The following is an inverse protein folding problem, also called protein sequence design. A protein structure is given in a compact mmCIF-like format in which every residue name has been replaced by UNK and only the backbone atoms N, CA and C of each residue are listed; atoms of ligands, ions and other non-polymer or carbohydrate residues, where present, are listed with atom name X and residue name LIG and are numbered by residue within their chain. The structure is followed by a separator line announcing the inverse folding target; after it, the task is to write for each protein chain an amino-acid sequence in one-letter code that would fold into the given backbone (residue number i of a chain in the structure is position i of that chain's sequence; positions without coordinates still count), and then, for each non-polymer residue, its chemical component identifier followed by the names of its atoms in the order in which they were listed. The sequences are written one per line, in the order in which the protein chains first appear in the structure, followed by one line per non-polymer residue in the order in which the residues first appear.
data_IF_903573882277
#
_entry.id   IF_903573882277
#
_cell.length_a   1.000
_cell.length_b   1.000
_cell.length_c   1.000
_cell.angle_alpha   90.00
_cell.angle_beta   90.00
_cell.angle_gamma   90.00
#
_symmetry.space_group_name_H-M   'P 1'
#
loop_
_entity.id
_entity.type
_entity.pdbx_description
1 polymer ?
#
# COMPACT_ATOMS: atom_id res chain seq x y z
N UNK A 1 1.34 53.05 33.61
CA UNK A 1 -0.35 52.20 33.01
C UNK A 1 0.38 52.35 31.80
N UNK A 2 0.71 51.15 31.25
CA UNK A 2 0.74 50.25 29.34
C UNK A 2 0.28 49.25 29.77
N UNK A 3 -0.55 49.42 28.49
CA UNK A 3 -1.60 47.89 28.24
C UNK A 3 -0.87 46.97 27.80
N UNK A 4 -1.94 45.53 27.57
CA UNK A 4 -2.04 44.66 26.62
C UNK A 4 -1.91 43.35 27.54
N UNK A 5 -3.31 42.93 27.47
CA UNK A 5 -3.61 41.12 27.06
C UNK A 5 -4.30 41.38 25.64
N UNK A 6 -4.11 39.79 24.97
CA UNK A 6 -3.61 38.45 25.58
C UNK A 6 -3.41 37.96 23.98
N UNK A 7 -2.34 37.85 23.59
CA UNK A 7 -1.81 36.66 22.48
C UNK A 7 -2.36 35.41 22.06
N UNK A 8 -3.51 35.02 21.75
CA UNK A 8 -4.02 33.93 22.02
C UNK A 8 -3.50 33.24 20.50
N UNK A 9 -2.34 32.74 20.71
CA UNK A 9 -1.87 31.89 19.09
C UNK A 9 -3.09 30.72 19.04
N UNK A 10 -3.16 30.91 17.57
CA UNK A 10 -4.70 30.49 16.90
C UNK A 10 -3.96 28.69 16.38
N UNK A 11 -4.13 27.79 16.62
CA UNK A 11 -3.53 26.38 16.30
C UNK A 11 -3.23 26.47 14.53
N UNK A 12 -2.11 25.96 14.06
CA UNK A 12 -1.42 25.63 13.36
C UNK A 12 -2.29 24.36 12.41
N UNK A 13 -3.03 24.92 11.17
CA UNK A 13 -4.21 23.93 10.37
C UNK A 13 -3.29 23.96 9.24
N UNK A 14 -2.07 24.22 8.56
CA UNK A 14 -1.54 24.70 7.75
C UNK A 14 -0.47 23.63 7.30
N UNK A 15 0.28 22.48 8.05
CA UNK A 15 1.32 21.78 7.66
C UNK A 15 0.59 20.23 7.28
N UNK A 16 -0.60 20.08 7.46
CA UNK A 16 -0.73 18.65 6.95
C UNK A 16 -1.07 18.55 5.84
N UNK A 17 -1.66 19.13 5.07
CA UNK A 17 -2.61 19.13 3.64
C UNK A 17 -1.93 18.92 2.05
N UNK A 18 -0.24 19.25 2.42
CA UNK A 18 0.52 19.14 1.25
C UNK A 18 1.34 17.82 1.64
N UNK A 19 1.83 17.12 2.52
CA UNK A 19 1.90 15.63 2.45
C UNK A 19 1.66 14.55 2.12
N UNK A 20 0.17 14.66 3.19
CA UNK A 20 -0.90 13.59 2.37
C UNK A 20 -0.60 13.38 1.17
N UNK A 21 -0.76 14.30 0.03
CA UNK A 21 -1.24 14.22 -1.21
C UNK A 21 -0.03 13.50 -2.10
N UNK A 22 1.41 13.84 -1.58
CA UNK A 22 2.37 12.84 -1.95
C UNK A 22 2.38 11.96 -1.50
N UNK A 23 1.92 11.58 -0.71
CA UNK A 23 2.05 9.64 0.47
C UNK A 23 0.98 9.29 -0.34
N UNK A 24 -0.19 9.67 -0.87
CA UNK A 24 -1.15 8.70 -1.41
C UNK A 24 -0.65 8.67 -2.52
N UNK A 25 0.04 9.32 -3.30
CA UNK A 25 0.68 9.02 -4.86
C UNK A 25 1.46 7.94 -4.73
N UNK A 26 2.66 7.65 -4.01
CA UNK A 26 3.17 7.07 -3.71
C UNK A 26 2.72 5.61 -2.71
N UNK A 27 1.92 5.43 -2.32
CA UNK A 27 1.11 4.56 -1.80
C UNK A 27 0.21 3.65 -3.43
N UNK A 28 -0.54 4.59 -4.01
CA UNK A 28 -1.39 4.27 -5.58
C UNK A 28 -0.04 3.50 -6.14
N UNK A 29 1.29 4.12 -6.52
CA UNK A 29 2.17 3.51 -7.21
C UNK A 29 2.61 2.15 -6.09
N UNK A 30 2.93 1.96 -5.21
CA UNK A 30 3.55 0.55 -4.75
C UNK A 30 1.91 0.23 -5.15
N UNK A 31 0.72 -0.07 -5.08
CA UNK A 31 -0.17 -0.70 -5.55
C UNK A 31 -0.17 -1.10 -6.61
N UNK A 32 0.35 -0.55 -7.70
CA UNK A 32 0.24 -1.05 -8.99
C UNK A 32 1.69 -1.65 -9.26
N UNK A 33 2.75 -1.55 -8.80
CA UNK A 33 4.14 -2.32 -8.60
C UNK A 33 4.01 -3.76 -8.21
N UNK A 34 2.85 -3.57 -6.74
CA UNK A 34 2.80 -4.86 -5.70
C UNK A 34 1.40 -5.80 -7.04
N UNK A 35 0.60 -5.14 -7.71
CA UNK A 35 -0.44 -5.81 -8.40
C UNK A 35 0.13 -6.27 -9.85
N UNK A 36 1.49 -5.50 -10.67
CA UNK A 36 2.39 -6.24 -11.12
C UNK A 36 3.09 -7.46 -10.97
N UNK A 37 3.65 -7.16 -9.82
CA UNK A 37 4.53 -8.34 -9.23
C UNK A 37 3.50 -9.57 -9.05
N UNK A 38 2.12 -9.48 -8.33
CA UNK A 38 1.57 -10.81 -7.82
C UNK A 38 0.48 -11.07 -9.03
N UNK A 39 0.56 -10.55 -10.07
CA UNK A 39 -0.25 -10.95 -11.79
C UNK A 39 1.46 -11.80 -12.39
N UNK A 40 2.41 -11.29 -12.54
CA UNK A 40 3.50 -12.08 -13.32
C UNK A 40 4.02 -13.26 -11.89
N UNK A 41 3.76 -13.70 -11.02
CA UNK A 41 3.98 -14.70 -10.24
C UNK A 41 3.03 -15.92 -10.73
N UNK A 42 1.63 -14.83 -10.44
CA UNK A 42 0.86 -15.96 -10.66
C UNK A 42 0.95 -16.61 -12.14
N UNK A 43 1.15 -16.17 -13.04
CA UNK A 43 1.33 -16.34 -14.76
C UNK A 43 2.73 -17.02 -14.54
N UNK A 44 3.83 -16.97 -13.65
CA UNK A 44 4.65 -18.04 -13.67
C UNK A 44 4.00 -18.99 -13.26
N UNK A 45 3.44 -19.44 -11.86
CA UNK A 45 2.98 -20.54 -11.59
C UNK A 45 1.96 -21.34 -12.75
N UNK A 46 1.09 -20.38 -13.00
CA UNK A 46 0.79 -21.27 -14.16
C UNK A 46 0.87 -21.87 -15.26
N UNK A 47 2.39 -21.25 -15.52
CA UNK A 47 3.04 -21.67 -16.46
C UNK A 47 4.04 -23.03 -16.23
N UNK A 48 4.21 -23.16 -14.80
CA UNK A 48 4.37 -24.22 -14.26
C UNK A 48 4.19 -25.67 -14.84
N UNK A 49 5.37 -26.81 -15.06
CA UNK A 49 4.88 -28.01 -15.74
C UNK A 49 3.98 -28.45 -15.06
N UNK A 50 3.01 -29.04 -15.50
CA UNK A 50 1.51 -30.21 -14.71
C UNK A 50 2.21 -31.32 -14.30
N UNK A 51 1.30 -32.10 -13.14
CA UNK A 51 0.22 -31.22 -12.74
C UNK A 51 0.64 -30.24 -11.70
N UNK A 52 -0.87 -29.41 -12.05
CA UNK A 52 -0.98 -27.91 -10.65
C UNK A 52 -1.08 -28.79 -9.14
N UNK A 53 -0.62 -29.61 -8.63
CA UNK A 53 -0.81 -30.09 -6.95
C UNK A 53 0.20 -30.32 -6.31
N UNK A 54 -0.06 -30.44 -5.13
CA UNK A 54 0.45 -30.44 -3.80
C UNK A 54 1.70 -30.93 -4.05
N UNK A 55 1.98 -32.41 -5.18
CA UNK A 55 3.37 -33.25 -5.21
C UNK A 55 4.18 -32.58 -6.20
N UNK A 56 3.61 -31.51 -7.11
CA UNK A 56 4.75 -30.83 -7.90
C UNK A 56 5.32 -29.64 -7.28
N UNK A 57 6.73 -30.17 -7.13
CA UNK A 57 7.51 -28.87 -5.68
C UNK A 57 7.80 -27.91 -6.71
N UNK A 58 7.46 -27.34 -8.39
CA UNK A 58 8.06 -26.51 -9.04
C UNK A 58 6.87 -25.72 -9.22
N UNK A 59 5.82 -26.12 -9.05
CA UNK A 59 4.74 -25.39 -8.79
C UNK A 59 4.21 -24.74 -7.81
N UNK A 60 4.31 -25.88 -6.29
CA UNK A 60 4.28 -25.54 -5.43
C UNK A 60 5.40 -24.22 -5.07
N UNK A 61 6.72 -24.22 -5.36
CA UNK A 61 7.37 -22.99 -5.17
C UNK A 61 6.71 -21.69 -5.78
N UNK A 62 6.34 -21.85 -6.88
CA UNK A 62 5.93 -20.58 -7.54
C UNK A 62 4.37 -20.13 -6.92
N UNK A 63 4.01 -20.74 -6.59
CA UNK A 63 2.37 -20.36 -5.65
C UNK A 63 2.90 -19.93 -4.84
N UNK A 64 3.90 -20.36 -3.99
CA UNK A 64 4.16 -19.96 -2.58
C UNK A 64 4.60 -18.17 -3.06
N UNK A 65 5.24 -18.22 -3.91
CA UNK A 65 5.20 -16.70 -4.46
C UNK A 65 4.52 -16.05 -4.71
N UNK A 66 3.73 -16.28 -5.26
CA UNK A 66 2.39 -16.15 -5.96
C UNK A 66 1.50 -15.47 -4.80
N UNK A 67 1.47 -16.16 -3.88
CA UNK A 67 1.07 -16.07 -2.32
C UNK A 67 1.37 -14.91 -1.52
N UNK A 68 2.90 -14.75 -1.71
CA UNK A 68 3.26 -13.79 -0.92
C UNK A 68 3.40 -12.77 -1.33
N UNK A 69 3.41 -12.73 -2.76
CA UNK A 69 3.00 -11.35 -3.51
C UNK A 69 1.84 -10.45 -3.66
N UNK A 70 0.81 -11.65 -3.29
CA UNK A 70 -0.73 -10.78 -2.95
C UNK A 70 -0.56 -10.77 -1.95
N UNK A 71 -0.39 -10.96 -0.83
CA UNK A 71 -0.37 -10.48 0.64
C UNK A 71 0.44 -9.00 0.53
N UNK A 72 1.43 -9.09 -0.32
CA UNK A 72 1.99 -7.92 -0.34
C UNK A 72 1.26 -6.40 -1.05
N UNK A 73 0.38 -6.99 -2.18
CA UNK A 73 -0.75 -6.41 -2.58
C UNK A 73 -2.01 -5.80 -1.17
N UNK A 74 -2.02 -6.51 -1.11
CA UNK A 74 -3.78 -6.47 0.24
C UNK A 74 -2.96 -5.69 1.41
N UNK A 75 -1.46 -5.60 1.92
CA UNK A 75 -0.99 -5.11 2.46
C UNK A 75 -0.89 -3.47 2.52
N UNK A 76 -0.61 -3.47 1.07
CA UNK A 76 -0.24 -2.01 0.24
C UNK A 76 -1.93 -1.20 0.01
N UNK A 77 -3.17 -2.12 -0.75
CA UNK A 77 -4.43 -1.82 -0.66
C UNK A 77 -4.98 -1.30 1.02
N UNK A 78 -4.06 -1.88 1.66
CA UNK A 78 -4.87 -1.53 3.20
C UNK A 78 -4.47 -0.14 3.45
N UNK A 79 -3.42 -0.29 3.22
CA UNK A 79 -2.58 0.81 3.89
C UNK A 79 -2.99 2.63 2.91
N UNK A 80 -3.30 1.91 1.62
CA UNK A 80 -4.27 3.13 1.22
C UNK A 80 -5.36 3.49 1.13
N UNK A 81 -6.16 2.05 1.64
CA UNK A 81 -7.49 2.77 1.93
C UNK A 81 -7.39 3.39 3.64
N UNK A 82 -6.46 3.04 4.44
CA UNK A 82 -6.05 3.77 5.99
C UNK A 82 -5.94 5.40 5.75
N UNK A 83 -4.95 5.46 4.36
CA UNK A 83 -4.72 6.68 4.18
C UNK A 83 -5.61 7.62 4.42
N UNK A 84 -6.37 7.13 2.99
CA UNK A 84 -7.88 7.96 2.24
C UNK A 84 -8.96 7.98 3.44
N UNK A 85 -8.86 7.33 4.22
CA UNK A 85 -10.17 7.40 5.65
C UNK A 85 -9.62 8.39 6.23
N UNK A 86 -7.87 8.58 6.57
CA UNK A 86 -7.45 9.58 7.30
C UNK A 86 -7.69 11.04 6.85
N UNK A 87 -7.08 10.79 5.44
CA UNK A 87 -7.41 12.41 4.54
C UNK A 87 -8.51 12.96 4.78
N UNK A 88 -9.76 12.42 4.89
CA UNK A 88 -11.52 12.39 5.19
C UNK A 88 -11.34 13.03 6.22
N UNK A 89 -10.99 13.08 7.24
CA UNK A 89 -11.11 13.13 8.59
C UNK A 89 -10.33 14.83 9.44
#
# INVERSE_FOLDING_TARGET
MIHSTPNKVAPEAGFHAFGNSGMLQELQAKVEDAKRKANSSLRRARSAPGPHVTTNSIFLSLYEEHLRDRESLFSSLRQLDDMRKNASV
#
